data_IF_529470671958
#
_entry.id   IF_529470671958
#
_cell.length_a   1.000
_cell.length_b   1.000
_cell.length_c   1.000
_cell.angle_alpha   90.00
_cell.angle_beta   90.00
_cell.angle_gamma   90.00
#
_symmetry.space_group_name_H-M   'P 1'
#
loop_
_entity.id
_entity.type
_entity.pdbx_description
1 polymer ?
#
# COMPACT_ATOMS: atom_id res chain seq x y z
N UNK A 1 -51.84 24.13 18.95
CA UNK A 1 -50.58 23.52 19.21
C UNK A 1 -50.77 21.85 19.11
N UNK A 2 -51.59 21.43 18.14
CA UNK A 2 -51.65 21.05 16.60
C UNK A 2 -50.45 19.92 17.01
N UNK A 3 -51.41 18.51 16.50
CA UNK A 3 -50.68 17.33 15.87
C UNK A 3 -49.65 17.31 14.68
N UNK A 4 -50.01 18.09 13.93
CA UNK A 4 -48.79 18.77 12.96
C UNK A 4 -47.15 18.84 13.24
N UNK A 5 -47.14 20.07 14.17
CA UNK A 5 -45.86 20.11 14.95
C UNK A 5 -45.48 18.70 15.90
N UNK A 6 -45.79 17.79 16.34
CA UNK A 6 -45.73 16.74 16.82
C UNK A 6 -45.46 15.46 15.54
N UNK A 7 -45.87 15.90 14.65
CA UNK A 7 -45.73 14.62 13.71
C UNK A 7 -44.18 15.29 12.56
N UNK A 8 -44.18 16.27 12.61
CA UNK A 8 -43.05 17.54 12.07
C UNK A 8 -41.87 17.03 12.60
N UNK A 9 -41.94 17.17 14.45
CA UNK A 9 -40.59 16.92 15.66
C UNK A 9 -40.31 15.17 15.04
N UNK A 10 -41.17 14.52 14.82
CA UNK A 10 -40.95 13.33 15.06
C UNK A 10 -40.26 12.62 13.56
N UNK A 11 -40.83 13.38 12.62
CA UNK A 11 -39.93 12.60 11.14
C UNK A 11 -38.73 13.45 11.33
N UNK A 12 -38.34 14.84 11.89
CA UNK A 12 -37.00 15.00 11.98
C UNK A 12 -36.32 14.66 12.81
N UNK A 13 -36.89 13.96 14.09
CA UNK A 13 -35.98 12.72 14.69
C UNK A 13 -35.55 11.98 14.39
N UNK A 14 -36.74 11.22 13.45
CA UNK A 14 -36.29 10.06 12.80
C UNK A 14 -35.42 9.64 11.43
N UNK A 15 -35.25 11.16 10.70
CA UNK A 15 -34.72 11.47 10.09
C UNK A 15 -32.85 11.51 10.25
N UNK A 16 -32.48 11.83 10.97
CA UNK A 16 -31.48 11.73 12.45
C UNK A 16 -30.89 10.36 12.66
N UNK A 17 -32.15 9.78 12.96
CA UNK A 17 -31.20 8.25 13.01
C UNK A 17 -31.18 7.51 11.73
N UNK A 18 -31.07 7.85 10.61
CA UNK A 18 -31.54 7.29 9.43
C UNK A 18 -30.19 7.62 8.24
N UNK A 19 -28.92 8.27 8.49
CA UNK A 19 -27.86 8.56 8.32
C UNK A 19 -26.72 8.08 8.32
N UNK A 20 -26.24 7.17 9.28
CA UNK A 20 -24.80 7.22 9.74
C UNK A 20 -24.87 5.51 8.08
N UNK A 21 -24.87 6.24 7.27
CA UNK A 21 -23.82 5.89 5.93
C UNK A 21 -22.86 4.96 6.55
N UNK A 22 -22.80 3.47 6.17
CA UNK A 22 -21.14 2.63 6.49
C UNK A 22 -20.56 2.84 5.40
N UNK A 23 -20.03 4.37 5.60
CA UNK A 23 -18.92 4.57 4.96
C UNK A 23 -18.02 3.57 4.65
N UNK A 24 -17.39 3.33 3.50
CA UNK A 24 -16.77 2.08 3.34
C UNK A 24 -14.61 2.87 3.01
N UNK A 25 -14.08 2.63 3.78
CA UNK A 25 -12.90 3.07 3.39
C UNK A 25 -11.70 2.04 3.34
N UNK A 26 -10.67 2.40 2.27
CA UNK A 26 -9.37 1.23 2.11
C UNK A 26 -8.37 1.17 3.57
N UNK A 27 -8.28 0.22 4.39
CA UNK A 27 -6.76 0.55 4.93
C UNK A 27 -6.17 -0.66 4.86
N UNK A 28 -4.84 -0.15 5.53
CA UNK A 28 -3.64 -1.72 5.24
C UNK A 28 -3.87 -2.14 6.95
N UNK A 29 -3.85 -3.20 6.58
CA UNK A 29 -3.99 -4.06 8.32
C UNK A 29 -2.64 -4.60 8.19
N UNK A 30 -1.74 -4.37 9.16
CA UNK A 30 -0.38 -4.79 9.09
C UNK A 30 -0.61 -5.96 10.02
N UNK A 31 -0.77 -7.59 10.16
CA UNK A 31 -0.23 -8.50 11.44
C UNK A 31 1.12 -8.67 11.93
N UNK A 32 1.00 -9.76 12.92
CA UNK A 32 2.12 -9.73 13.29
C UNK A 32 2.64 -10.80 12.74
N UNK A 33 4.39 -10.82 11.98
CA UNK A 33 4.71 -11.88 10.99
C UNK A 33 4.64 -13.46 11.66
N UNK A 34 4.78 -13.65 12.93
CA UNK A 34 4.85 -14.71 14.08
C UNK A 34 3.34 -14.95 14.73
N UNK A 35 1.98 -14.87 13.79
CA UNK A 35 0.82 -14.21 14.83
C UNK A 35 0.26 -15.70 14.92
N UNK A 36 0.01 -16.07 16.11
CA UNK A 36 -0.62 -17.18 16.80
C UNK A 36 -2.04 -17.36 16.06
N UNK A 37 -2.50 -17.29 15.53
CA UNK A 37 -3.47 -17.33 14.29
C UNK A 37 -3.55 -17.95 13.21
N UNK A 38 -1.98 -17.74 12.55
CA UNK A 38 -1.19 -18.01 11.58
C UNK A 38 -1.27 -19.52 11.27
N UNK A 39 -1.03 -20.37 12.01
CA UNK A 39 -1.12 -21.85 12.25
C UNK A 39 -2.16 -22.33 11.62
N UNK A 40 -3.36 -22.30 12.06
CA UNK A 40 -4.44 -22.53 11.76
C UNK A 40 -5.17 -22.90 10.67
N UNK A 41 -4.55 -21.83 9.26
CA UNK A 41 -4.82 -21.51 8.29
C UNK A 41 -3.69 -22.18 7.27
N UNK A 42 -4.25 -22.84 6.18
CA UNK A 42 -3.41 -23.12 4.92
C UNK A 42 -2.77 -22.61 4.10
N UNK A 43 -3.29 -21.48 3.89
CA UNK A 43 -2.90 -20.58 3.33
C UNK A 43 -2.27 -19.15 4.08
N UNK A 44 -1.70 -18.13 3.44
CA UNK A 44 -1.80 -16.91 4.25
C UNK A 44 -2.97 -15.86 3.73
N UNK A 45 -3.32 -15.79 2.37
CA UNK A 45 -4.90 -15.46 1.94
C UNK A 45 -6.06 -15.77 2.93
N UNK A 46 -6.02 -17.35 3.56
CA UNK A 46 -7.18 -17.87 3.71
C UNK A 46 -7.05 -17.20 5.27
N UNK A 47 -6.19 -16.91 5.65
CA UNK A 47 -5.42 -16.73 7.43
C UNK A 47 -5.66 -14.88 7.43
N UNK A 48 -5.70 -14.09 6.45
CA UNK A 48 -5.73 -12.75 6.06
C UNK A 48 -7.58 -12.70 6.25
N UNK A 49 -8.13 -13.64 5.24
CA UNK A 49 -9.73 -13.22 5.07
C UNK A 49 -10.33 -13.28 6.61
N UNK A 50 -10.03 -14.44 6.92
CA UNK A 50 -10.71 -14.71 8.45
C UNK A 50 -10.58 -13.07 9.32
N UNK A 51 -9.43 -12.43 9.15
CA UNK A 51 -10.03 -11.08 10.43
C UNK A 51 -11.16 -10.52 9.89
N UNK A 52 -11.80 -10.76 8.69
CA UNK A 52 -12.94 -9.86 7.69
C UNK A 52 -13.86 -10.76 8.42
N UNK A 53 -13.68 -11.99 8.51
CA UNK A 53 -15.17 -12.55 8.71
C UNK A 53 -15.58 -12.81 10.22
N UNK A 54 -14.27 -12.56 10.92
CA UNK A 54 -14.60 -12.46 12.78
C UNK A 54 -15.22 -11.18 12.67
N UNK A 55 -15.34 -9.83 12.15
CA UNK A 55 -15.52 -8.84 11.96
C UNK A 55 -17.06 -8.02 11.55
N UNK A 56 -17.12 -8.84 10.36
CA UNK A 56 -18.49 -8.94 9.32
C UNK A 56 -19.39 -9.70 9.47
N UNK A 57 -20.51 -8.70 9.20
CA UNK A 57 -21.72 -9.39 9.55
C UNK A 57 -21.61 -10.84 8.30
N UNK A 58 -22.43 -12.17 8.91
CA UNK A 58 -22.35 -13.50 7.56
C UNK A 58 -22.98 -12.87 6.78
N UNK A 59 -23.88 -12.13 6.19
CA UNK A 59 -25.01 -12.06 4.98
C UNK A 59 -23.97 -11.05 4.49
N UNK A 60 -22.73 -10.35 4.36
CA UNK A 60 -21.76 -10.23 3.55
C UNK A 60 -20.58 -10.33 3.30
N UNK A 61 -20.05 -10.63 1.97
CA UNK A 61 -19.28 -11.02 1.11
C UNK A 61 -17.68 -10.87 1.69
N UNK A 62 -16.70 -11.27 2.78
CA UNK A 62 -15.67 -10.82 3.26
C UNK A 62 -14.25 -10.70 1.91
N UNK A 63 -14.69 -11.84 0.72
CA UNK A 63 -13.84 -11.65 -0.32
C UNK A 63 -14.12 -10.82 -1.46
N UNK A 64 -15.49 -10.22 -1.34
CA UNK A 64 -15.23 -8.72 -2.18
C UNK A 64 -14.47 -7.81 -1.51
N UNK A 65 -14.28 -7.58 -0.28
CA UNK A 65 -13.60 -6.13 0.37
C UNK A 65 -12.11 -6.95 0.59
N UNK A 66 -11.76 -7.77 0.23
CA UNK A 66 -10.02 -8.41 0.65
C UNK A 66 -9.56 -7.83 -0.86
N UNK A 67 -9.10 -6.41 -0.90
CA UNK A 67 -7.86 -6.17 -1.89
C UNK A 67 -6.80 -6.83 -2.27
N UNK A 68 -5.95 -6.79 -1.65
CA UNK A 68 -4.41 -7.32 -0.98
C UNK A 68 -3.90 -7.96 0.06
N UNK A 69 -3.86 -9.47 -0.32
CA UNK A 69 -2.72 -10.08 0.70
C UNK A 69 -0.94 -10.42 0.31
N UNK A 70 -0.82 -10.03 1.62
CA UNK A 70 0.51 -9.21 1.67
C UNK A 70 1.41 -9.95 2.46
N UNK A 71 2.39 -10.95 1.79
CA UNK A 71 3.13 -11.92 2.47
C UNK A 71 4.68 -11.67 2.63
N UNK A 72 5.28 -10.94 1.80
CA UNK A 72 6.40 -10.54 1.22
C UNK A 72 7.40 -9.71 2.02
N UNK A 73 7.39 -8.27 1.91
CA UNK A 73 7.25 -7.56 3.18
C UNK A 73 7.19 -7.35 4.09
N UNK A 74 6.07 -7.31 4.49
CA UNK A 74 5.25 -7.64 5.61
C UNK A 74 3.98 -8.63 5.42
N UNK A 75 3.63 -9.10 6.59
CA UNK A 75 2.49 -9.90 6.83
C UNK A 75 1.40 -9.02 7.10
N UNK A 76 0.44 -9.34 6.36
CA UNK A 76 -0.66 -8.44 6.44
C UNK A 76 -2.00 -8.62 4.94
N UNK A 77 -2.87 -7.21 5.19
CA UNK A 77 -3.60 -7.44 4.11
C UNK A 77 -4.33 -5.64 3.80
N UNK A 78 -4.69 -5.43 2.59
CA UNK A 78 -5.44 -4.37 2.41
C UNK A 78 -7.03 -4.70 1.95
N UNK A 79 -7.83 -3.94 2.72
CA UNK A 79 -9.09 -4.40 2.67
C UNK A 79 -10.09 -3.20 2.74
N UNK A 80 -11.26 -2.82 2.13
CA UNK A 80 -12.23 -2.14 2.72
C UNK A 80 -13.20 -2.16 3.80
N UNK A 81 -13.07 -0.85 4.86
CA UNK A 81 -13.58 -1.53 6.38
C UNK A 81 -14.39 -0.53 5.95
N UNK A 82 -15.76 -0.85 7.05
CA UNK A 82 -15.98 0.10 8.21
C UNK A 82 -15.16 0.86 9.37
N UNK A 83 -15.88 2.23 10.20
CA UNK A 83 -15.26 2.49 11.56
C UNK A 83 -15.39 1.18 12.61
N UNK A 84 -16.53 1.09 12.65
CA UNK A 84 -17.05 -0.70 13.53
C UNK A 84 -16.25 -1.96 12.95
N UNK A 85 -16.55 -2.14 11.86
CA UNK A 85 -15.38 -3.50 11.66
C UNK A 85 -13.73 -2.87 11.54
N UNK A 86 -13.33 -1.58 11.73
CA UNK A 86 -11.77 -1.28 12.03
C UNK A 86 -11.83 -1.55 13.53
N UNK A 87 -12.76 -0.41 14.38
CA UNK A 87 -12.54 -0.78 15.88
C UNK A 87 -12.68 -2.04 16.27
N UNK A 88 -13.41 -2.98 15.83
CA UNK A 88 -13.26 -4.54 16.14
C UNK A 88 -12.08 -5.54 15.48
N UNK A 89 -11.55 -4.77 14.20
CA UNK A 89 -10.48 -5.64 13.71
C UNK A 89 -9.16 -4.88 15.15
N UNK A 90 -8.82 -3.88 15.21
CA UNK A 90 -8.37 -3.20 16.20
C UNK A 90 -7.82 -3.98 17.86
N UNK A 91 -8.96 -5.09 18.17
CA UNK A 91 -8.63 -5.72 19.31
C UNK A 91 -8.57 -6.85 19.05
N UNK A 92 -8.46 -7.16 17.97
CA UNK A 92 -7.62 -8.97 17.68
C UNK A 92 -6.40 -9.41 17.84
N UNK A 93 -6.34 -10.64 18.06
CA UNK A 93 -4.90 -11.06 18.35
C UNK A 93 -4.29 -10.72 17.35
N UNK A 94 -2.53 -10.17 16.82
CA UNK A 94 -1.76 -10.35 15.89
C UNK A 94 -1.95 -9.19 15.08
N UNK A 95 -3.19 -8.56 15.05
CA UNK A 95 -3.45 -7.22 14.61
C UNK A 95 -2.25 -5.86 15.31
N UNK A 96 -1.56 -5.78 14.64
CA UNK A 96 -0.79 -4.63 15.29
C UNK A 96 -0.81 -2.92 14.65
N UNK A 97 -1.36 -2.84 13.37
CA UNK A 97 -1.65 -1.85 13.24
C UNK A 97 -2.64 -1.56 11.80
N UNK A 98 -3.56 -0.22 11.96
CA UNK A 98 -4.51 -0.47 10.91
C UNK A 98 -3.93 1.42 10.62
N UNK A 99 -4.12 1.09 9.45
CA UNK A 99 -3.60 2.67 8.44
C UNK A 99 -4.41 2.67 7.41
N UNK A 100 -4.97 4.17 7.31
CA UNK A 100 -5.76 4.54 6.10
C UNK A 100 -4.67 4.08 4.99
N UNK A 101 -5.47 4.29 3.46
CA UNK A 101 -4.47 3.67 2.43
C UNK A 101 -4.52 5.17 1.91
N UNK A 102 -3.68 5.42 1.45
CA UNK A 102 -3.37 6.83 1.02
C UNK A 102 -3.29 6.69 -0.15
N UNK A 103 -3.48 7.23 -1.80
CA UNK A 103 -2.88 7.55 -2.93
C UNK A 103 -1.62 9.25 -2.50
N UNK A 104 -0.76 8.62 -2.61
CA UNK A 104 0.74 9.76 -3.10
C UNK A 104 0.84 10.16 -4.16
N UNK A 105 1.00 11.35 -4.10
CA UNK A 105 1.16 12.33 -5.35
C UNK A 105 2.74 12.73 -5.72
N UNK A 106 2.95 12.58 -6.58
CA UNK A 106 4.23 12.82 -7.10
C UNK A 106 5.68 14.01 -7.03
N UNK A 107 6.54 14.08 -6.27
CA UNK A 107 7.00 15.39 -5.48
C UNK A 107 8.20 15.90 -6.35
N UNK A 108 8.42 15.63 -7.50
CA UNK A 108 9.46 15.73 -8.20
C UNK A 108 9.78 15.09 -9.24
N UNK A 109 10.42 15.76 -10.77
CA UNK A 109 11.18 14.90 -11.45
C UNK A 109 12.71 14.96 -11.52
N UNK A 110 12.79 15.76 -10.77
CA UNK A 110 14.48 16.17 -10.76
C UNK A 110 15.18 15.70 -9.32
N UNK A 111 15.15 14.40 -9.20
CA UNK A 111 15.67 13.95 -7.40
C UNK A 111 17.24 14.13 -7.09
N UNK A 112 17.91 14.77 -8.17
CA UNK A 112 19.25 15.03 -8.01
C UNK A 112 19.29 15.92 -6.96
N UNK A 113 19.01 16.76 -7.41
CA UNK A 113 19.09 18.56 -7.04
C UNK A 113 17.76 18.58 -5.42
N UNK A 114 16.80 17.57 -5.58
CA UNK A 114 16.37 17.42 -4.06
C UNK A 114 16.82 16.72 -3.00
N UNK A 115 17.58 15.76 -3.85
CA UNK A 115 18.57 14.97 -2.86
C UNK A 115 19.96 16.16 -2.35
N UNK A 116 20.34 17.69 -2.88
CA UNK A 116 20.93 17.84 -2.79
C UNK A 116 22.62 17.75 -3.04
N UNK A 117 22.13 16.96 -4.15
CA UNK A 117 23.86 16.21 -5.04
C UNK A 117 24.06 16.93 -5.96
N UNK A 118 25.27 17.48 -5.63
CA UNK A 118 26.14 18.57 -6.36
C UNK A 118 27.06 17.58 -7.77
N UNK A 119 27.02 17.52 -8.56
CA UNK A 119 28.18 17.20 -9.45
C UNK A 119 29.28 18.07 -9.87
N UNK A 120 29.79 19.19 -9.38
CA UNK A 120 30.67 20.04 -9.26
C UNK A 120 31.56 19.77 -8.23
N UNK A 121 31.26 19.10 -7.05
CA UNK A 121 32.25 19.09 -6.22
C UNK A 121 33.38 17.61 -6.26
N UNK A 122 34.49 17.52 -6.69
CA UNK A 122 34.53 16.82 -6.23
C UNK A 122 34.98 15.56 -4.92
N UNK A 123 34.66 16.49 -4.19
CA UNK A 123 34.30 15.74 -2.50
C UNK A 123 33.10 15.11 -2.37
N UNK A 124 32.14 15.49 -3.22
CA UNK A 124 30.94 15.64 -3.39
C UNK A 124 30.67 14.03 -3.24
N UNK A 125 29.76 13.24 -2.77
CA UNK A 125 29.05 11.94 -2.62
C UNK A 125 28.88 11.00 -3.73
N UNK A 126 28.76 11.77 -5.49
CA UNK A 126 29.14 11.33 -6.03
C UNK A 126 29.99 10.77 -6.47
N UNK A 127 31.47 11.48 -6.33
CA UNK A 127 32.91 10.95 -6.22
C UNK A 127 33.16 10.00 -5.20
N UNK A 128 32.31 10.24 -4.40
CA UNK A 128 32.45 9.29 -3.14
C UNK A 128 32.30 7.81 -2.89
N UNK A 129 31.33 7.81 -4.07
CA UNK A 129 30.30 6.57 -4.23
C UNK A 129 31.05 6.00 -5.42
N UNK A 130 31.97 6.70 -6.37
CA UNK A 130 32.41 5.98 -7.60
C UNK A 130 31.41 6.06 -8.66
N UNK A 131 30.38 7.12 -8.53
CA UNK A 131 29.04 7.20 -9.28
C UNK A 131 28.07 6.30 -9.34
N UNK A 132 28.64 5.54 -7.88
CA UNK A 132 27.06 4.30 -7.57
C UNK A 132 27.28 3.10 -8.35
N UNK A 133 28.92 2.93 -9.18
CA UNK A 133 29.52 2.05 -9.82
C UNK A 133 29.20 0.49 -9.29
N UNK A 134 28.85 -0.33 -9.86
CA UNK A 134 27.93 -1.85 -9.01
C UNK A 134 27.04 -1.84 -8.26
N UNK A 135 26.27 -0.49 -8.14
CA UNK A 135 25.44 -0.69 -6.93
C UNK A 135 23.93 -1.18 -7.58
N UNK A 136 22.89 -1.61 -7.01
CA UNK A 136 21.92 -2.21 -7.72
C UNK A 136 20.68 -1.21 -7.12
N UNK A 137 20.14 -0.19 -8.03
CA UNK A 137 19.12 1.07 -7.37
C UNK A 137 17.66 0.14 -7.81
N UNK A 138 16.53 0.48 -6.61
CA UNK A 138 15.27 -0.13 -7.05
C UNK A 138 14.65 0.99 -7.31
N UNK A 139 14.11 1.46 -8.51
CA UNK A 139 13.18 3.14 -8.75
C UNK A 139 11.22 2.74 -8.47
N UNK A 140 10.77 2.95 -7.70
CA UNK A 140 9.91 2.83 -7.65
C UNK A 140 9.12 4.05 -8.23
N UNK A 141 8.93 4.07 -9.48
CA UNK A 141 8.04 5.39 -10.18
C UNK A 141 6.80 4.74 -10.99
N UNK A 142 6.05 5.81 -11.74
CA UNK A 142 5.19 5.75 -13.04
C UNK A 142 5.65 5.29 -13.91
N UNK A 143 7.09 5.07 -14.38
CA UNK A 143 7.37 4.52 -15.64
C UNK A 143 8.91 4.96 -15.79
N UNK A 144 9.45 4.39 -17.00
CA UNK A 144 10.48 4.96 -17.38
C UNK A 144 10.44 5.17 -19.09
N UNK A 145 11.14 6.16 -19.46
CA UNK A 145 11.25 5.98 -21.52
C UNK A 145 12.57 5.50 -21.39
N UNK A 146 12.67 4.40 -21.78
CA UNK A 146 13.52 3.31 -22.20
C UNK A 146 14.48 4.60 -23.16
N UNK A 147 13.99 4.69 -24.24
CA UNK A 147 14.34 5.47 -25.45
C UNK A 147 15.62 6.87 -24.67
N UNK A 148 15.51 6.98 -23.70
CA UNK A 148 15.84 8.28 -23.07
C UNK A 148 17.61 7.78 -22.94
N UNK A 149 18.89 8.87 -23.68
CA UNK A 149 19.94 8.87 -23.45
C UNK A 149 20.42 8.59 -21.82
N UNK A 150 19.63 8.47 -20.89
CA UNK A 150 20.01 8.13 -19.21
C UNK A 150 20.05 6.74 -19.39
N UNK A 151 19.55 5.91 -20.10
CA UNK A 151 19.37 4.88 -19.99
C UNK A 151 19.45 3.94 -21.05
N UNK A 152 20.97 4.31 -21.98
CA UNK A 152 21.98 3.87 -22.75
C UNK A 152 23.02 3.35 -21.91
N UNK A 153 23.24 1.74 -22.60
CA UNK A 153 24.18 0.46 -21.85
C UNK A 153 25.36 0.77 -22.27
N UNK A 154 25.94 1.83 -23.52
CA UNK A 154 27.27 1.40 -23.94
C UNK A 154 28.34 1.61 -23.33
N UNK A 155 28.77 1.01 -23.33
CA UNK A 155 30.19 1.26 -22.10
C UNK A 155 30.05 0.71 -20.97
N UNK A 156 29.06 0.24 -20.24
CA UNK A 156 28.39 -0.25 -19.09
C UNK A 156 29.27 -1.47 -18.73
N UNK A 157 29.74 -1.55 -17.13
CA UNK A 157 30.67 -3.26 -17.18
C UNK A 157 29.31 -4.32 -17.00
N UNK A 158 29.56 -4.99 -17.02
CA UNK A 158 28.42 -6.66 -16.61
C UNK A 158 27.91 -6.61 -15.60
N UNK A 159 26.56 -6.53 -15.56
CA UNK A 159 25.56 -6.90 -14.66
C UNK A 159 26.08 -7.51 -12.99
N UNK A 160 26.15 -6.72 -12.16
CA UNK A 160 27.11 -7.13 -11.27
C UNK A 160 25.97 -8.63 -10.46
N UNK A 161 27.41 -8.98 -10.03
CA UNK A 161 27.10 -10.66 -9.85
C UNK A 161 25.82 -11.35 -8.39
N UNK A 162 25.85 -10.00 -7.71
CA UNK A 162 25.81 -10.28 -6.49
C UNK A 162 23.47 -9.77 -7.30
N UNK A 163 23.49 -9.25 -8.29
CA UNK A 163 21.87 -9.03 -9.02
C UNK A 163 21.20 -10.88 -8.92
N UNK A 164 20.09 -11.18 -8.70
CA UNK A 164 19.51 -12.25 -8.79
C UNK A 164 18.10 -12.37 -9.74
N UNK A 165 18.01 -10.80 -9.81
CA UNK A 165 16.87 -10.73 -10.82
C UNK A 165 17.09 -10.96 -12.11
N UNK A 166 16.84 -10.92 -13.61
CA UNK A 166 16.52 -11.05 -14.52
C UNK A 166 16.60 -9.92 -15.21
N UNK A 167 16.72 -9.72 -16.56
CA UNK A 167 16.71 -8.64 -17.37
C UNK A 167 15.04 -8.85 -18.36
N UNK A 168 14.17 -7.86 -18.22
CA UNK A 168 13.29 -7.88 -18.62
C UNK A 168 13.31 -6.80 -19.93
N UNK A 169 12.31 -7.70 -20.79
CA UNK A 169 12.24 -6.73 -22.51
C UNK A 169 11.35 -6.39 -22.14
N UNK A 170 10.62 -5.02 -22.21
CA UNK A 170 9.75 -3.80 -22.58
C UNK A 170 9.68 -3.54 -23.78
N UNK A 171 8.53 -2.99 -23.99
CA UNK A 171 8.42 -2.46 -24.85
C UNK A 171 9.17 -1.05 -25.35
N UNK A 172 9.99 -0.38 -26.61
CA UNK A 172 11.27 -0.17 -26.60
C UNK A 172 12.42 -0.22 -25.22
N UNK A 173 12.25 -1.02 -24.68
CA UNK A 173 13.59 -1.93 -24.33
C UNK A 173 14.45 -2.68 -24.88
N UNK A 174 15.46 -2.24 -26.22
CA UNK A 174 16.28 -2.16 -27.09
C UNK A 174 17.79 -2.45 -26.89
N UNK A 175 17.89 -2.07 -25.39
CA UNK A 175 19.40 -2.63 -24.98
C UNK A 175 19.20 -3.85 -23.64
#
# INVERSE_FOLDING_TARGET
MDFKTHLFVSILFLCSVCLHANTLQTYIVQLHPQGVTSSSFATKPSWHLSFLQQTMSSEEDASSRLLYSYHSAMEGFAAQLSESELESLQMLPDVIAIRPDHRLQIHTTYSYKFLGLNTASSDGAWHKSAFGRGTIIGVLDTGVWPEHPSFDDRGMPPVPRKWRGICQRGQNFNS
#
